data_IF_603734845902
#
_entry.id   IF_603734845902
#
_cell.length_a   1.000
_cell.length_b   1.000
_cell.length_c   1.000
_cell.angle_alpha   90.00
_cell.angle_beta   90.00
_cell.angle_gamma   90.00
#
_symmetry.space_group_name_H-M   'P 1'
#
loop_
_entity.id
_entity.type
_entity.pdbx_description
1 polymer ?
#
# COMPACT_ATOMS: atom_id res chain seq x y z
N UNK A 1 16.82 0.92 16.67
CA UNK A 1 16.62 0.60 17.87
C UNK A 1 14.79 -0.85 18.43
N UNK A 2 14.21 -0.66 17.69
CA UNK A 2 12.74 -1.66 18.07
C UNK A 2 13.97 -2.86 17.35
N UNK A 3 14.36 -3.16 16.06
CA UNK A 3 14.35 -3.56 15.09
C UNK A 3 16.32 -4.48 16.06
N UNK A 4 16.99 -3.61 16.52
CA UNK A 4 18.39 -3.57 16.97
C UNK A 4 18.30 -4.48 18.04
N UNK A 5 16.98 -3.93 18.68
CA UNK A 5 17.26 -4.60 20.29
C UNK A 5 16.22 -6.08 20.10
N UNK A 6 15.75 -6.51 18.98
CA UNK A 6 14.86 -7.26 19.06
C UNK A 6 13.55 -7.55 19.66
N UNK A 7 12.73 -5.99 20.29
CA UNK A 7 12.14 -5.76 20.93
C UNK A 7 11.06 -6.17 20.04
N UNK A 8 9.30 -7.29 20.69
CA UNK A 8 8.53 -7.68 19.94
C UNK A 8 7.52 -6.90 19.86
N UNK A 9 7.90 -5.42 19.57
CA UNK A 9 6.82 -4.08 18.91
C UNK A 9 7.14 -4.30 17.38
N UNK A 10 5.75 -3.89 16.28
CA UNK A 10 5.75 -3.48 15.26
C UNK A 10 5.64 -1.95 15.21
N UNK A 11 6.71 -1.56 14.76
CA UNK A 11 6.21 0.33 13.89
C UNK A 11 5.81 0.32 12.98
N UNK A 12 4.43 0.73 12.63
CA UNK A 12 3.99 1.41 11.48
C UNK A 12 4.18 2.67 11.44
N UNK A 13 4.24 2.52 10.11
CA UNK A 13 4.64 4.33 9.71
C UNK A 13 3.05 4.75 9.33
N UNK A 14 2.80 5.77 10.02
CA UNK A 14 1.46 6.31 9.47
C UNK A 14 1.43 7.78 8.97
N UNK A 15 0.65 8.08 7.49
CA UNK A 15 0.40 9.37 7.65
C UNK A 15 -0.08 10.48 8.67
N UNK A 16 0.93 11.54 8.13
CA UNK A 16 0.91 12.76 9.53
C UNK A 16 -0.64 12.79 8.94
N UNK A 17 -1.37 13.03 9.86
CA UNK A 17 -2.92 13.40 10.24
C UNK A 17 -2.78 15.23 10.88
N UNK A 18 -3.47 16.03 9.99
CA UNK A 18 -3.66 17.46 9.79
C UNK A 18 -4.69 18.12 10.34
N UNK A 19 -4.53 19.21 11.24
CA UNK A 19 -5.83 19.95 11.09
C UNK A 19 -5.87 20.77 9.76
N UNK A 20 -7.19 21.03 9.36
CA UNK A 20 -7.91 21.68 8.17
C UNK A 20 -6.47 22.95 7.74
N UNK A 21 -5.93 23.51 8.83
CA UNK A 21 -5.09 24.93 8.15
C UNK A 21 -3.70 23.84 7.93
N UNK A 22 -3.69 22.65 8.11
CA UNK A 22 -2.28 21.90 7.35
C UNK A 22 -1.79 21.86 8.54
N UNK A 23 -1.65 21.94 10.17
CA UNK A 23 -1.20 22.07 11.18
C UNK A 23 -0.89 20.54 11.29
N UNK A 24 0.48 20.03 11.40
CA UNK A 24 0.04 18.47 12.26
C UNK A 24 -0.97 18.20 13.67
N UNK A 25 -1.49 17.37 13.55
CA UNK A 25 -2.17 16.97 15.18
C UNK A 25 -1.07 16.85 15.92
N UNK A 26 -0.62 17.20 16.74
CA UNK A 26 -0.16 17.02 18.39
C UNK A 26 -0.72 17.46 19.48
N UNK A 27 -0.04 16.76 20.31
CA UNK A 27 -0.75 17.08 21.81
C UNK A 27 -0.03 18.68 22.30
N UNK A 28 0.68 19.24 21.54
CA UNK A 28 1.45 19.79 21.22
C UNK A 28 0.45 21.78 21.15
N UNK A 29 -0.55 21.09 20.20
CA UNK A 29 -1.30 22.20 19.85
C UNK A 29 -2.87 22.51 20.74
N UNK A 30 -2.36 22.14 22.00
CA UNK A 30 -2.81 23.03 23.11
C UNK A 30 -2.05 23.65 23.77
N UNK A 31 -0.95 24.24 24.03
CA UNK A 31 -0.11 25.20 23.99
C UNK A 31 -0.38 26.35 22.91
N UNK A 32 -1.06 26.32 21.95
CA UNK A 32 -0.70 27.11 20.81
C UNK A 32 -2.16 28.17 21.54
N UNK A 33 -2.18 29.41 21.22
CA UNK A 33 -3.29 30.32 21.06
C UNK A 33 -4.21 30.12 19.81
N UNK A 34 -5.16 30.09 19.34
CA UNK A 34 -5.58 30.09 18.02
C UNK A 34 -4.59 31.08 16.78
N UNK A 35 -4.28 32.11 17.14
CA UNK A 35 -3.25 32.50 15.67
C UNK A 35 -1.73 31.96 15.90
N UNK A 36 -1.33 31.36 16.47
CA UNK A 36 -0.56 30.59 16.79
C UNK A 36 -0.34 29.10 16.40
N UNK A 37 -1.64 28.74 16.07
CA UNK A 37 -1.70 27.86 15.40
C UNK A 37 -1.83 27.62 14.03
N UNK A 38 -2.04 29.10 13.23
CA UNK A 38 -2.28 29.84 12.12
C UNK A 38 -1.43 30.26 11.60
N UNK A 39 -0.09 30.44 12.33
CA UNK A 39 0.73 30.32 12.17
C UNK A 39 2.34 29.51 11.91
N UNK A 40 1.37 28.44 12.61
CA UNK A 40 2.07 27.41 12.75
C UNK A 40 2.02 26.18 11.42
N UNK A 41 1.19 26.27 10.80
CA UNK A 41 0.37 26.35 9.44
C UNK A 41 1.57 26.49 8.42
N UNK A 42 2.56 27.45 8.69
CA UNK A 42 3.59 27.70 7.73
C UNK A 42 4.71 26.51 7.66
N UNK A 43 5.27 25.57 8.94
CA UNK A 43 5.79 24.13 8.72
C UNK A 43 5.19 23.51 7.43
N UNK A 44 4.04 23.38 7.03
CA UNK A 44 3.47 21.96 6.42
C UNK A 44 3.96 23.44 4.97
N UNK A 45 3.26 24.95 4.78
CA UNK A 45 3.84 25.15 3.32
C UNK A 45 4.94 25.33 3.16
N UNK A 46 5.95 25.42 3.83
CA UNK A 46 7.34 24.90 3.97
C UNK A 46 7.88 24.03 3.05
N UNK A 47 7.72 22.95 3.57
CA UNK A 47 7.94 21.37 2.85
C UNK A 47 7.29 21.42 1.82
N UNK A 48 5.85 21.70 1.73
CA UNK A 48 4.85 21.55 0.56
C UNK A 48 5.77 22.48 -0.72
N UNK A 49 6.70 23.66 -0.33
CA UNK A 49 7.30 24.11 -0.87
C UNK A 49 8.23 23.63 -1.55
N UNK A 50 9.11 22.83 -0.38
CA UNK A 50 10.56 22.03 -1.32
C UNK A 50 9.95 21.01 -2.02
N UNK A 51 8.72 20.30 -1.67
CA UNK A 51 7.90 19.39 -2.61
C UNK A 51 8.30 19.46 -4.15
N UNK A 52 7.41 21.02 -4.10
CA UNK A 52 7.30 21.50 -5.46
C UNK A 52 8.27 21.25 -5.83
N UNK A 53 9.46 21.82 -5.42
CA UNK A 53 10.76 22.28 -6.08
C UNK A 53 11.35 20.79 -6.62
N UNK A 54 11.32 19.74 -5.91
CA UNK A 54 11.88 18.25 -5.69
C UNK A 54 10.84 17.80 -6.68
N UNK A 55 9.41 17.86 -7.17
CA UNK A 55 9.11 17.82 -8.41
C UNK A 55 9.12 18.22 -9.29
N UNK A 56 9.53 19.16 -9.53
CA UNK A 56 10.77 20.58 -10.57
C UNK A 56 11.37 19.62 -11.05
N UNK A 57 12.29 18.44 -10.00
CA UNK A 57 13.91 18.03 -10.57
C UNK A 57 15.14 18.63 -9.69
N UNK A 58 14.85 19.10 -8.20
CA UNK A 58 16.05 19.85 -7.66
C UNK A 58 15.49 18.66 -6.75
N UNK A 59 16.88 18.25 -6.52
CA UNK A 59 17.62 17.05 -5.31
C UNK A 59 18.64 17.09 -4.27
N UNK A 60 18.88 18.38 -4.44
CA UNK A 60 20.11 18.88 -3.53
C UNK A 60 19.52 19.14 -2.42
N UNK A 61 19.86 18.39 -1.04
CA UNK A 61 19.85 18.61 -0.14
C UNK A 61 19.40 20.18 0.35
N UNK A 62 20.82 20.96 0.42
CA UNK A 62 21.21 22.34 0.24
C UNK A 62 19.74 23.23 -0.09
N UNK A 63 19.47 22.60 -1.39
CA UNK A 63 18.13 23.95 -1.96
C UNK A 63 17.35 23.84 -2.00
N UNK A 64 16.73 22.03 -1.47
CA UNK A 64 15.16 21.93 -0.74
C UNK A 64 15.37 22.40 0.48
N UNK A 65 16.48 22.52 1.59
CA UNK A 65 16.46 23.06 3.00
C UNK A 65 16.06 24.40 2.59
N UNK A 66 16.74 25.42 1.74
CA UNK A 66 16.56 26.85 1.73
C UNK A 66 15.20 27.10 1.14
N UNK A 67 14.57 26.31 0.36
CA UNK A 67 13.09 26.39 0.29
C UNK A 67 12.29 26.49 0.76
N UNK A 68 12.43 25.48 2.02
CA UNK A 68 11.66 25.67 3.32
C UNK A 68 12.00 26.43 4.34
N UNK A 69 13.49 26.83 4.08
CA UNK A 69 13.69 28.19 5.43
C UNK A 69 13.12 29.38 4.43
N UNK A 70 13.21 29.64 3.48
CA UNK A 70 13.08 31.07 2.60
C UNK A 70 10.77 30.84 2.56
N UNK A 71 10.07 30.12 2.78
CA UNK A 71 9.36 29.91 3.29
C UNK A 71 8.22 30.24 4.66
N UNK A 72 9.55 29.56 5.65
CA UNK A 72 9.34 30.06 6.78
C UNK A 72 9.74 31.50 7.50
N UNK A 73 10.41 32.12 6.84
CA UNK A 73 10.97 33.52 7.06
C UNK A 73 9.52 34.73 6.48
N UNK A 74 8.74 34.23 6.20
CA UNK A 74 7.26 34.88 6.28
C UNK A 74 6.50 34.84 7.41
N UNK A 75 6.93 33.87 8.53
CA UNK A 75 6.45 33.73 9.92
C UNK A 75 7.53 34.08 10.85
N UNK A 76 8.15 35.58 11.18
CA UNK A 76 8.85 35.76 12.02
C UNK A 76 8.57 35.01 13.22
N UNK A 77 7.69 34.69 13.83
CA UNK A 77 7.65 33.97 15.06
C UNK A 77 7.68 32.79 15.24
N UNK A 78 8.19 32.15 14.06
CA UNK A 78 8.74 30.67 14.16
C UNK A 78 10.09 31.18 13.91
N UNK A 79 10.65 30.28 14.70
CA UNK A 79 11.99 30.03 15.26
C UNK A 79 12.94 28.64 14.92
N UNK A 80 13.33 28.78 13.77
CA UNK A 80 13.55 26.99 13.32
C UNK A 80 14.84 26.62 14.12
N UNK A 81 14.57 25.56 14.67
CA UNK A 81 16.07 24.92 15.19
C UNK A 81 16.65 24.24 14.34
N UNK A 82 16.14 23.38 13.80
CA UNK A 82 16.37 22.49 12.47
C UNK A 82 15.24 22.43 11.33
N UNK A 83 16.37 22.30 9.95
CA UNK A 83 15.85 21.79 8.85
C UNK A 83 16.45 20.64 7.86
N UNK A 84 16.50 19.56 8.42
CA UNK A 84 17.60 18.48 7.73
C UNK A 84 16.82 17.38 6.63
N UNK A 85 17.42 17.09 5.97
CA UNK A 85 17.22 16.15 4.72
C UNK A 85 17.90 14.62 5.15
N UNK A 86 17.01 13.85 5.31
CA UNK A 86 18.09 12.29 6.21
C UNK A 86 17.21 10.98 5.23
N UNK A 87 18.00 10.33 5.39
CA UNK A 87 17.10 8.91 4.83
C UNK A 87 15.40 8.68 5.66
N UNK A 88 14.50 7.59 5.12
CA UNK A 88 13.56 7.84 6.27
C UNK A 88 13.66 6.90 7.43
N UNK A 89 14.69 5.99 7.16
CA UNK A 89 14.55 4.78 7.71
C UNK A 89 16.03 4.76 8.57
N UNK A 90 17.14 5.14 8.39
CA UNK A 90 18.42 5.77 9.29
C UNK A 90 18.44 6.62 10.15
N UNK A 91 17.60 7.63 9.26
CA UNK A 91 17.81 8.80 9.70
C UNK A 91 19.31 9.87 9.23
N UNK A 92 20.44 9.28 8.97
CA UNK A 92 21.55 9.53 8.34
C UNK A 92 21.67 10.92 7.26
N UNK A 93 21.90 12.01 7.74
CA UNK A 93 21.36 13.25 6.58
C UNK A 93 22.20 12.52 5.32
N UNK A 94 21.05 13.01 4.06
CA UNK A 94 21.70 13.20 2.79
C UNK A 94 21.45 14.43 2.39
N UNK A 95 22.72 14.25 1.36
CA UNK A 95 23.43 15.38 0.51
C UNK A 95 22.66 15.94 -0.94
N UNK A 96 21.67 14.37 -1.44
CA UNK A 96 20.22 14.70 -2.31
C UNK A 96 19.71 13.49 -2.45
N UNK A 97 18.37 13.72 -2.71
CA UNK A 97 17.65 12.48 -3.18
C UNK A 97 17.93 11.77 -4.21
N UNK A 98 17.92 10.53 -4.31
CA UNK A 98 18.35 9.61 -5.31
C UNK A 98 16.87 9.39 -5.09
N UNK A 99 16.19 8.26 -4.27
CA UNK A 99 15.26 7.55 -4.29
C UNK A 99 14.36 8.11 -3.44
N UNK A 100 14.98 8.28 -2.46
CA UNK A 100 13.89 8.62 -1.19
C UNK A 100 14.43 9.29 -0.23
N UNK A 101 13.77 10.46 0.00
CA UNK A 101 14.25 11.03 1.51
C UNK A 101 13.16 11.86 2.03
N UNK A 102 13.78 12.05 3.55
CA UNK A 102 12.96 12.47 4.52
C UNK A 102 13.20 13.80 4.93
N UNK A 103 12.45 15.30 4.63
CA UNK A 103 12.67 16.38 4.75
C UNK A 103 11.85 16.75 6.09
N UNK A 104 12.63 16.49 7.34
CA UNK A 104 12.27 16.99 8.69
C UNK A 104 12.19 18.52 8.86
N UNK A 105 11.70 18.88 9.68
CA UNK A 105 11.46 20.37 10.83
C UNK A 105 11.25 20.36 11.92
N UNK A 106 12.29 21.26 12.73
CA UNK A 106 11.65 21.92 14.22
C UNK A 106 11.49 23.11 14.39
N UNK A 107 11.02 23.62 14.53
CA UNK A 107 10.73 24.84 15.11
C UNK A 107 10.21 25.52 16.52
N UNK A 108 10.37 26.42 17.07
CA UNK A 108 9.65 27.17 18.17
C UNK A 108 8.77 27.71 17.42
N UNK A 109 7.57 27.96 18.32
CA UNK A 109 6.61 29.28 18.49
C UNK A 109 6.29 29.08 19.80
N UNK A 110 6.66 30.84 20.30
CA UNK A 110 6.88 30.74 21.71
C UNK A 110 7.61 29.76 22.64
N UNK A 111 6.80 28.97 23.80
CA UNK A 111 7.35 27.89 24.73
C UNK A 111 7.28 26.78 23.68
N UNK A 112 6.65 26.49 22.69
CA UNK A 112 5.96 25.37 22.34
C UNK A 112 6.97 24.98 20.95
N UNK A 113 7.51 23.89 20.99
CA UNK A 113 8.68 23.13 20.19
C UNK A 113 7.98 22.38 19.11
N UNK A 114 7.47 22.62 18.27
CA UNK A 114 6.74 22.08 16.50
C UNK A 114 7.52 21.45 15.87
N UNK A 115 7.35 19.75 15.45
CA UNK A 115 8.08 18.90 14.35
C UNK A 115 6.85 18.77 13.20
N UNK A 116 7.59 18.89 12.26
CA UNK A 116 7.04 18.28 10.54
C UNK A 116 7.85 17.91 9.70
N UNK A 117 6.93 16.29 9.22
CA UNK A 117 8.25 16.23 8.24
C UNK A 117 7.40 16.02 6.35
N UNK A 118 7.84 16.31 5.84
CA UNK A 118 7.33 15.51 4.22
C UNK A 118 8.65 14.48 4.19
N UNK A 119 7.54 13.28 3.02
CA UNK A 119 8.58 12.15 2.63
C UNK A 119 8.99 12.90 0.78
N UNK A 120 10.32 12.86 0.43
CA UNK A 120 10.58 13.25 -0.91
C UNK A 120 10.89 11.91 -1.73
N UNK A 121 9.95 11.44 -3.07
CA UNK A 121 10.43 10.19 -3.53
C UNK A 121 10.42 10.76 -4.66
N UNK A 122 11.86 9.25 -5.57
CA UNK A 122 11.60 9.94 -7.08
C UNK A 122 11.04 8.39 -7.38
N UNK A 123 9.73 7.90 -7.08
CA UNK A 123 9.40 7.10 -8.04
C UNK A 123 8.17 7.43 -8.82
N UNK A 124 7.74 6.98 -10.06
CA UNK A 124 6.51 6.44 -10.54
C UNK A 124 5.37 6.41 -9.64
N UNK A 125 4.07 6.80 -9.67
CA UNK A 125 2.89 6.35 -8.77
C UNK A 125 2.30 5.04 -8.50
N UNK A 126 2.64 4.26 -7.19
CA UNK A 126 1.53 2.99 -6.90
C UNK A 126 0.50 3.21 -6.96
N UNK A 127 -0.77 2.88 -7.78
CA UNK A 127 -1.68 2.39 -7.13
C UNK A 127 -2.09 1.24 -6.35
N UNK A 128 -2.55 1.10 -5.09
CA UNK A 128 -3.29 0.42 -3.94
C UNK A 128 -4.49 -0.02 -4.17
N UNK A 129 -4.85 -1.17 -4.83
CA UNK A 129 -6.43 -1.50 -4.93
C UNK A 129 -6.55 -2.67 -4.08
N UNK A 130 -7.36 -2.44 -2.64
CA UNK A 130 -7.64 -3.33 -1.84
C UNK A 130 -9.01 -3.64 -1.62
N UNK A 131 -9.75 -4.47 -0.98
CA UNK A 131 -11.00 -5.22 -0.43
C UNK A 131 -11.12 -6.71 -0.26
N UNK A 132 -12.34 -6.72 -0.08
CA UNK A 132 -12.84 -8.68 0.25
C UNK A 132 -12.90 -9.88 -1.07
N UNK A 133 -12.47 -10.84 -0.90
CA UNK A 133 -12.72 -11.31 -1.72
C UNK A 133 -13.60 -11.31 -2.92
N UNK A 134 -13.31 -11.98 -4.41
CA UNK A 134 -14.63 -11.41 -5.40
C UNK A 134 -15.43 -10.00 -5.60
N UNK A 135 -14.74 -8.76 -5.13
CA UNK A 135 -14.99 -7.44 -4.95
C UNK A 135 -14.50 -7.20 -6.58
N UNK A 136 -14.39 -7.81 -7.43
CA UNK A 136 -13.66 -7.35 -8.75
C UNK A 136 -12.33 -6.98 -9.09
N UNK A 137 -11.50 -6.88 -7.96
CA UNK A 137 -9.97 -6.26 -8.30
C UNK A 137 -9.50 -6.67 -8.85
N UNK A 138 -9.03 -7.99 -9.32
CA UNK A 138 -8.10 -8.33 -10.59
C UNK A 138 -8.69 -8.05 -11.91
N UNK A 139 -9.64 -8.11 -11.93
CA UNK A 139 -10.28 -7.38 -13.26
C UNK A 139 -9.99 -5.62 -13.11
N UNK A 140 -10.64 -5.61 -12.74
CA UNK A 140 -10.28 -4.27 -12.66
C UNK A 140 -8.89 -3.16 -12.57
N UNK A 141 -8.08 -4.24 -11.71
CA UNK A 141 -6.82 -3.92 -11.53
C UNK A 141 -5.46 -3.87 -12.40
N UNK A 142 -6.30 -4.97 -13.35
CA UNK A 142 -5.59 -5.18 -14.58
C UNK A 142 -6.08 -4.18 -15.38
N UNK A 143 -7.09 -3.89 -16.20
CA UNK A 143 -7.50 -3.33 -16.54
C UNK A 143 -7.25 -1.57 -16.29
N UNK A 144 -6.93 -0.92 -14.98
CA UNK A 144 -6.47 0.34 -14.82
C UNK A 144 -5.21 0.55 -14.95
N UNK A 145 -3.93 -0.85 -14.61
CA UNK A 145 -2.95 -1.08 -15.09
C UNK A 145 -2.50 -1.19 -16.44
N UNK A 146 -3.46 -1.43 -17.45
CA UNK A 146 -3.33 -1.53 -19.17
C UNK A 146 -3.21 0.30 -19.25
N UNK A 147 -4.54 0.69 -18.87
CA UNK A 147 -5.12 1.99 -19.52
C UNK A 147 -4.02 2.99 -18.84
N UNK A 148 -3.41 2.85 -17.71
CA UNK A 148 -2.60 3.94 -17.17
C UNK A 148 -1.24 3.39 -17.47
N UNK A 149 -0.92 2.55 -18.38
CA UNK A 149 0.63 2.12 -18.84
C UNK A 149 1.59 1.63 -17.24
N UNK A 150 0.61 0.99 -16.68
CA UNK A 150 1.51 0.75 -14.86
C UNK A 150 1.68 -0.77 -14.94
N UNK A 151 2.39 -1.06 -14.59
CA UNK A 151 2.65 -2.58 -14.19
C UNK A 151 1.70 -3.31 -13.23
N UNK A 152 0.84 -4.39 -13.24
CA UNK A 152 0.16 -4.41 -12.55
C UNK A 152 0.86 -6.24 -11.62
N UNK A 153 0.45 -5.81 -10.60
CA UNK A 153 0.67 -6.96 -9.39
C UNK A 153 -0.15 -7.72 -8.54
N UNK A 154 -0.53 -8.76 -8.88
CA UNK A 154 -1.54 -9.70 -7.75
C UNK A 154 -0.61 -10.06 -6.90
N UNK A 155 -0.72 -9.58 -5.74
CA UNK A 155 -0.22 -9.99 -4.25
C UNK A 155 -0.61 -11.54 -3.99
N UNK A 156 -2.67 -11.31 -4.05
CA UNK A 156 -3.04 -12.87 -4.15
C UNK A 156 -2.18 -14.18 -4.53
N UNK A 157 -2.05 -14.00 -5.60
CA UNK A 157 -1.26 -14.96 -6.52
C UNK A 157 0.01 -15.03 -5.56
N UNK A 158 0.80 -14.50 -5.10
CA UNK A 158 1.84 -14.80 -4.03
C UNK A 158 1.98 -15.77 -2.94
N UNK A 159 0.55 -15.41 -2.20
CA UNK A 159 0.53 -15.99 -1.03
C UNK A 159 -0.19 -17.54 -1.52
N UNK A 160 -0.70 -17.50 -2.44
CA UNK A 160 -1.49 -19.07 -3.11
C UNK A 160 -0.23 -19.94 -3.30
N UNK A 161 0.72 -18.99 -4.41
CA UNK A 161 1.44 -19.84 -4.73
C UNK A 161 2.51 -20.60 -3.65
N UNK A 162 2.86 -19.63 -2.48
CA UNK A 162 3.78 -20.06 -0.98
C UNK A 162 2.78 -21.05 -0.51
N UNK A 163 1.12 -21.14 -0.33
CA UNK A 163 0.38 -22.10 -0.02
C UNK A 163 0.43 -23.44 -0.58
N UNK A 164 0.41 -23.45 -1.90
CA UNK A 164 0.69 -24.42 -2.91
C UNK A 164 1.71 -25.07 -2.50
N UNK A 165 3.15 -24.11 -2.36
CA UNK A 165 4.41 -24.88 -2.10
C UNK A 165 4.38 -25.43 -0.93
N UNK A 166 4.10 -24.95 0.31
CA UNK A 166 3.75 -25.53 1.70
C UNK A 166 2.77 -26.93 1.55
N UNK A 167 1.59 -27.06 0.93
CA UNK A 167 1.04 -28.20 0.55
C UNK A 167 1.78 -28.89 -0.02
N UNK A 168 2.23 -28.75 -1.24
CA UNK A 168 3.29 -30.22 -2.46
C UNK A 168 4.34 -30.56 -1.19
N UNK A 169 4.56 -29.79 -0.23
CA UNK A 169 5.88 -30.29 0.57
C UNK A 169 5.64 -30.72 1.85
N UNK A 170 4.23 -31.22 2.52
CA UNK A 170 3.56 -32.24 2.70
C UNK A 170 3.82 -31.06 4.50
N UNK A 171 4.24 -29.89 4.50
CA UNK A 171 4.10 -29.42 5.57
C UNK A 171 3.03 -28.82 6.44
N UNK A 172 2.82 -29.14 7.56
CA UNK A 172 1.27 -29.40 8.34
C UNK A 172 1.37 -27.52 8.15
N UNK A 173 0.21 -27.08 8.54
CA UNK A 173 -0.22 -26.00 8.38
C UNK A 173 -0.14 -24.85 9.61
N UNK A 174 0.23 -25.86 10.95
CA UNK A 174 0.55 -25.16 11.73
C UNK A 174 1.82 -25.40 11.99
N UNK A 175 2.35 -25.73 11.07
CA UNK A 175 4.06 -26.00 11.52
C UNK A 175 4.42 -24.35 11.19
N UNK A 176 4.49 -23.71 12.18
CA UNK A 176 4.95 -21.52 12.00
C UNK A 176 6.57 -21.98 11.43
N UNK A 177 7.68 -22.63 12.41
CA UNK A 177 8.64 -22.45 12.36
C UNK A 177 8.80 -23.20 10.42
N UNK A 178 8.83 -24.32 9.76
CA UNK A 178 8.65 -24.70 8.64
C UNK A 178 8.37 -23.98 7.59
N UNK A 179 7.41 -23.19 7.73
CA UNK A 179 6.73 -22.19 6.99
C UNK A 179 7.35 -21.19 6.89
N UNK A 180 7.39 -20.61 7.85
CA UNK A 180 8.94 -19.14 7.72
C UNK A 180 10.23 -19.86 7.37
N UNK A 181 10.52 -21.26 7.19
CA UNK A 181 11.92 -21.50 6.69
C UNK A 181 11.96 -21.68 4.93
N UNK A 182 10.63 -22.16 4.73
CA UNK A 182 10.47 -22.42 3.09
C UNK A 182 9.87 -20.85 2.55
N UNK A 183 9.44 -20.62 3.27
CA UNK A 183 8.62 -18.41 2.84
C UNK A 183 10.31 -17.89 2.31
N UNK A 184 11.26 -18.21 3.22
CA UNK A 184 12.57 -17.62 3.00
C UNK A 184 13.41 -17.94 2.11
N UNK A 185 13.23 -19.35 1.82
CA UNK A 185 14.31 -20.00 0.44
C UNK A 185 13.16 -19.57 -0.49
N UNK A 186 11.89 -19.41 -0.75
CA UNK A 186 11.50 -19.21 -2.26
C UNK A 186 11.72 -18.27 -3.04
N UNK A 187 11.35 -18.45 -4.32
CA UNK A 187 11.27 -17.87 -5.27
C UNK A 187 10.27 -17.86 -5.77
N UNK A 188 9.33 -16.62 -6.05
CA UNK A 188 8.35 -16.40 -6.49
C UNK A 188 8.31 -15.17 -8.06
N UNK A 189 7.90 -16.34 -8.73
CA UNK A 189 8.22 -14.97 -10.14
C UNK A 189 6.67 -14.74 -10.56
N UNK A 190 6.30 -13.56 -10.97
CA UNK A 190 4.88 -13.40 -11.79
C UNK A 190 5.55 -12.59 -12.94
N UNK A 191 4.99 -13.17 -14.19
CA UNK A 191 5.53 -12.66 -15.86
C UNK A 191 4.07 -12.26 -15.89
N UNK A 192 3.88 -10.99 -17.34
CA UNK A 192 2.44 -10.76 -17.62
C UNK A 192 2.87 -11.73 -19.03
N UNK A 193 1.50 -12.12 -19.33
CA UNK A 193 1.47 -12.68 -20.88
C UNK A 193 1.03 -11.77 -21.32
N UNK A 194 1.87 -11.76 -23.43
CA UNK A 194 1.99 -11.10 -23.99
C UNK A 194 0.46 -11.29 -24.07
N UNK A 195 -0.51 -12.03 -24.57
CA UNK A 195 -1.35 -12.04 -24.74
C UNK A 195 -3.09 -11.46 -23.94
N UNK A 196 -3.36 -10.34 -24.96
CA UNK A 196 -4.35 -9.98 -24.30
C UNK A 196 -5.06 -10.47 -23.55
N UNK A 197 -5.72 -10.39 -22.00
CA UNK A 197 -6.18 -10.50 -21.08
C UNK A 197 -5.81 -11.96 -20.71
N UNK A 198 -5.17 -12.23 -20.57
CA UNK A 198 -4.31 -13.47 -19.94
C UNK A 198 -3.96 -13.87 -18.46
N UNK A 199 -4.61 -14.22 -18.04
CA UNK A 199 -3.80 -13.82 -16.34
C UNK A 199 -2.58 -14.34 -16.23
N UNK A 200 -1.83 -13.58 -15.33
CA UNK A 200 -0.52 -13.43 -14.56
C UNK A 200 0.25 -14.62 -14.61
N UNK A 201 1.38 -15.44 -15.34
CA UNK A 201 1.52 -16.49 -14.82
C UNK A 201 2.92 -16.20 -13.89
N UNK A 202 2.38 -17.25 -12.77
CA UNK A 202 3.17 -17.28 -11.36
C UNK A 202 3.78 -18.68 -11.38
N UNK A 203 5.48 -18.39 -11.20
CA UNK A 203 6.12 -19.30 -10.60
C UNK A 203 6.67 -19.39 -9.56
N UNK A 204 7.05 -20.68 -8.78
CA UNK A 204 7.42 -20.86 -7.38
C UNK A 204 8.13 -21.86 -7.50
N UNK A 205 9.65 -21.58 -7.51
CA UNK A 205 10.77 -22.27 -7.23
C UNK A 205 10.78 -22.89 -8.60
N UNK A 206 10.76 -22.49 -9.89
CA UNK A 206 10.57 -22.89 -11.19
C UNK A 206 9.72 -23.75 -11.70
N UNK A 207 8.86 -23.82 -10.64
CA UNK A 207 7.44 -24.61 -10.93
C UNK A 207 6.43 -23.69 -11.44
N UNK A 208 5.62 -23.89 -12.71
CA UNK A 208 4.45 -22.95 -13.10
C UNK A 208 3.22 -23.26 -12.80
N UNK A 209 2.63 -22.33 -11.98
CA UNK A 209 1.62 -23.09 -10.73
C UNK A 209 0.34 -22.57 -11.09
N UNK A 210 0.00 -21.55 -12.31
CA UNK A 210 -0.27 -20.48 -12.34
C UNK A 210 -2.34 -21.33 -12.38
N UNK A 211 -2.42 -22.28 -12.76
CA UNK A 211 -3.62 -23.09 -12.70
C UNK A 211 -3.92 -23.38 -11.33
N UNK A 212 -2.78 -24.35 -10.87
CA UNK A 212 -2.80 -25.26 -9.43
C UNK A 212 -3.21 -24.30 -8.21
N UNK A 213 -2.31 -22.76 -8.12
CA UNK A 213 -2.73 -21.99 -7.26
C UNK A 213 -4.81 -21.86 -7.20
N UNK A 214 -5.42 -21.77 -7.87
CA UNK A 214 -6.74 -21.69 -8.12
C UNK A 214 -7.49 -22.35 -7.48
N UNK A 215 -7.05 -24.11 -7.25
CA UNK A 215 -7.58 -25.08 -7.14
C UNK A 215 -8.09 -25.06 -5.29
N UNK A 216 -9.26 -25.03 -4.97
CA UNK A 216 -10.12 -25.36 -3.55
C UNK A 216 -9.27 -25.62 -2.42
N UNK A 217 -8.19 -26.43 -2.84
CA UNK A 217 -7.64 -27.04 -1.68
C UNK A 217 -6.25 -25.80 -1.17
N UNK A 218 -5.90 -25.25 -2.29
CA UNK A 218 -5.15 -23.79 -2.14
C UNK A 218 -6.24 -22.53 -1.63
N UNK A 219 -7.57 -22.67 -2.00
CA UNK A 219 -8.20 -21.43 -1.51
C UNK A 219 -8.74 -21.46 -0.29
N UNK A 220 -8.77 -22.96 0.49
CA UNK A 220 -9.08 -23.17 1.67
C UNK A 220 -8.04 -22.89 2.63
N UNK A 221 -6.81 -22.74 2.13
CA UNK A 221 -5.84 -22.46 2.98
C UNK A 221 -4.76 -21.66 3.11
N UNK A 222 -5.42 -20.57 1.79
CA UNK A 222 -4.18 -19.49 1.93
C UNK A 222 -4.41 -18.26 2.92
N UNK A 223 -5.71 -18.11 3.54
CA UNK A 223 -6.09 -17.21 4.47
C UNK A 223 -5.20 -17.66 5.62
N UNK A 224 -4.98 -18.62 6.32
CA UNK A 224 -4.44 -19.44 7.20
C UNK A 224 -2.65 -19.01 7.45
N UNK A 225 -2.30 -19.32 5.85
CA UNK A 225 -0.84 -18.66 5.58
C UNK A 225 -0.57 -17.30 5.59
N UNK A 226 -1.70 -16.71 5.37
CA UNK A 226 -1.15 -15.16 5.45
C UNK A 226 -1.58 -14.75 6.78
N UNK A 227 -2.59 -15.22 7.54
CA UNK A 227 -2.68 -15.21 8.84
C UNK A 227 -1.04 -15.23 9.66
N UNK A 228 0.12 -15.75 9.13
CA UNK A 228 1.15 -15.87 10.25
C UNK A 228 2.25 -14.51 9.87
N UNK A 229 2.51 -14.39 11.35
CA UNK A 229 3.52 -13.26 10.78
C UNK A 229 4.89 -13.24 10.25
N UNK A 230 5.30 -14.19 10.45
CA UNK A 230 7.10 -14.25 9.85
C UNK A 230 6.44 -14.69 7.88
N UNK A 231 5.59 -15.16 7.35
CA UNK A 231 5.12 -15.42 6.38
C UNK A 231 5.19 -13.93 6.00
N UNK A 232 4.34 -12.86 6.39
CA UNK A 232 3.87 -11.50 6.16
C UNK A 232 4.89 -10.64 6.14
N UNK A 233 5.58 -10.68 6.87
CA UNK A 233 6.45 -9.70 7.26
C UNK A 233 7.97 -10.54 6.04
N UNK A 234 8.44 -11.47 5.42
CA UNK A 234 8.89 -11.63 4.18
C UNK A 234 8.31 -11.71 2.91
N UNK A 235 6.88 -11.66 2.79
CA UNK A 235 6.21 -11.35 1.56
C UNK A 235 5.69 -9.91 1.08
N UNK A 236 5.65 -8.92 2.39
CA UNK A 236 5.84 -7.69 1.99
C UNK A 236 7.45 -7.03 1.46
N UNK A 237 8.20 -7.65 2.15
CA UNK A 237 9.65 -7.28 2.03
C UNK A 237 9.72 -7.27 0.29
N UNK A 238 9.36 -8.36 -0.15
CA UNK A 238 9.36 -9.05 -1.65
C UNK A 238 8.20 -7.89 -2.47
N UNK A 239 7.16 -7.93 -1.97
CA UNK A 239 6.16 -6.78 -2.57
C UNK A 239 6.57 -5.57 -2.65
N UNK A 240 7.29 -4.52 -1.27
CA UNK A 240 8.07 -3.45 -1.73
C UNK A 240 9.06 -3.53 -2.65
N UNK A 241 9.87 -4.34 -2.73
CA UNK A 241 11.07 -4.87 -3.89
C UNK A 241 10.37 -4.36 -5.26
N UNK A 242 9.38 -4.86 -5.54
CA UNK A 242 8.29 -5.17 -6.60
C UNK A 242 7.99 -3.50 -7.02
N UNK A 243 7.70 -2.54 -5.68
CA UNK A 243 6.82 -1.87 -5.65
C UNK A 243 8.16 -0.26 -5.73
N UNK A 244 9.76 -0.55 -5.45
CA UNK A 244 10.58 0.17 -5.25
C UNK A 244 10.79 1.76 -6.62
N UNK A 245 10.76 1.07 -7.31
CA UNK A 245 10.55 2.36 -8.54
C UNK A 245 9.12 2.67 -8.95
N UNK A 246 8.45 1.81 -8.28
CA UNK A 246 6.93 2.11 -8.80
C UNK A 246 6.62 2.20 -9.65
N UNK A 247 5.74 2.77 -10.33
CA UNK A 247 4.68 2.57 -11.54
C UNK A 247 3.93 1.66 -11.98
N UNK A 248 3.20 1.34 -10.91
CA UNK A 248 2.74 -0.21 -10.40
C UNK A 248 1.32 -0.06 -9.90
N UNK A 249 0.27 -0.80 -10.22
CA UNK A 249 -0.89 -1.18 -9.38
C UNK A 249 -0.99 -2.52 -8.88
N UNK A 250 -1.21 -2.45 -7.91
CA UNK A 250 -0.59 -3.65 -6.95
C UNK A 250 -2.43 -3.95 -6.17
N UNK A 251 -2.77 -5.25 -6.38
CA UNK A 251 -4.06 -5.71 -5.62
C UNK A 251 -3.48 -6.56 -4.25
N UNK A 252 -4.33 -6.64 -3.41
CA UNK A 252 -4.47 -7.01 -2.43
C UNK A 252 -5.59 -7.15 -1.38
N UNK A 253 -5.00 -7.15 -0.09
CA UNK A 253 -5.73 -6.81 1.27
C UNK A 253 -5.43 -5.78 2.07
N UNK A 254 -4.40 -5.06 2.48
CA UNK A 254 -3.33 -4.64 2.87
C UNK A 254 -2.37 -3.96 2.46
N UNK A 255 -2.47 -3.67 1.18
CA UNK A 255 -1.50 -2.82 0.29
C UNK A 255 -1.14 -1.48 0.80
N UNK A 256 -2.72 -0.44 0.59
CA UNK A 256 -3.02 0.35 1.18
C UNK A 256 -2.34 1.12 2.55
N UNK A 257 -2.48 -0.18 3.39
CA UNK A 257 -2.35 -0.25 4.50
C UNK A 257 -1.14 -0.42 5.44
N UNK A 258 -0.61 -1.34 4.79
CA UNK A 258 0.35 -2.14 5.54
C UNK A 258 2.05 -2.49 4.41
N UNK A 259 1.72 -2.31 2.99
CA UNK A 259 2.95 -3.01 2.09
C UNK A 259 3.20 -1.48 1.76
N UNK A 260 2.48 -0.53 1.43
CA UNK A 260 2.56 0.86 0.52
C UNK A 260 1.36 1.68 1.33
N UNK A 261 1.85 2.16 2.78
CA UNK A 261 1.07 3.07 3.41
C UNK A 261 1.21 4.59 2.89
N UNK A 262 2.49 4.51 1.21
CA UNK A 262 2.77 6.27 1.34
C UNK A 262 2.21 5.98 -0.43
N UNK A 263 1.33 4.89 -0.84
CA UNK A 263 0.83 5.07 -2.37
C UNK A 263 0.10 6.04 -2.43
N UNK A 264 0.57 7.08 -3.90
CA UNK A 264 0.09 7.95 -4.02
C UNK A 264 -1.71 7.99 -4.49
N UNK A 265 -2.63 6.42 -4.64
CA UNK A 265 -4.00 6.44 -4.77
C UNK A 265 -3.80 5.19 -4.52
N UNK A 266 -4.81 5.18 -3.58
CA UNK A 266 -5.59 4.04 -2.37
C UNK A 266 -7.01 3.74 -2.75
N UNK A 267 -7.33 3.03 -3.08
CA UNK A 267 -8.55 2.61 -3.57
C UNK A 267 -8.77 1.22 -3.09
N UNK A 268 -10.26 1.48 -2.53
CA UNK A 268 -10.80 0.21 -1.29
C UNK A 268 -12.48 -0.47 -2.27
N UNK A 269 -12.10 -1.66 -3.08
CA UNK A 269 -13.51 -2.07 -3.62
C UNK A 269 -13.90 -2.65 -2.70
N UNK A 270 -15.41 -2.41 -2.87
CA UNK A 270 -16.50 -3.29 -1.92
C UNK A 270 -17.58 -3.99 -2.97
N UNK A 271 -18.11 -5.02 -2.14
CA UNK A 271 -19.46 -5.37 -3.18
C UNK A 271 -20.62 -6.30 -1.97
N UNK A 272 -21.85 -6.83 -1.98
CA UNK A 272 -22.48 -7.61 -1.53
C UNK A 272 -22.07 -8.65 -1.38
N UNK A 273 -22.15 -9.35 -0.12
CA UNK A 273 -21.55 -10.76 -0.41
C UNK A 273 -22.41 -11.49 -1.65
N UNK A 274 -23.98 -11.43 -1.49
CA UNK A 274 -24.52 -11.58 -2.66
C UNK A 274 -24.14 -11.88 -4.01
N UNK A 275 -23.28 -10.49 -4.34
CA UNK A 275 -23.08 -9.87 -5.90
C UNK A 275 -21.82 -10.35 -5.96
N UNK A 276 -20.62 -10.77 -5.17
CA UNK A 276 -19.41 -11.51 -4.68
C UNK A 276 -19.99 -12.88 -4.88
N UNK A 277 -20.57 -13.42 -4.25
CA UNK A 277 -21.28 -14.92 -4.35
C UNK A 277 -21.56 -15.70 -6.22
N UNK A 278 -22.08 -14.17 -6.80
CA UNK A 278 -22.39 -14.43 -8.55
C UNK A 278 -21.40 -14.56 -9.05
N UNK A 279 -20.62 -13.52 -8.96
CA UNK A 279 -19.76 -13.44 -9.33
C UNK A 279 -18.65 -14.28 -9.20
N UNK A 280 -19.12 -14.92 -8.43
CA UNK A 280 -17.70 -16.29 -8.26
C UNK A 280 -18.23 -17.81 -8.83
N UNK A 281 -19.53 -17.49 -8.75
CA UNK A 281 -20.34 -19.24 -8.94
C UNK A 281 -20.18 -19.07 -10.90
N UNK A 282 -20.20 -17.66 -11.55
CA UNK A 282 -19.91 -17.41 -12.75
C UNK A 282 -18.55 -17.89 -13.08
N UNK A 283 -17.58 -17.46 -12.45
CA UNK A 283 -15.97 -17.85 -12.89
C UNK A 283 -15.51 -19.76 -12.60
N UNK A 284 -16.25 -20.04 -11.27
CA UNK A 284 -16.25 -21.86 -11.42
C UNK A 284 -17.24 -22.08 -12.59
N UNK A 285 -18.14 -21.62 -13.00
CA UNK A 285 -18.68 -22.22 -14.27
C UNK A 285 -18.19 -22.19 -15.26
N UNK A 286 -16.71 -21.42 -15.90
CA UNK A 286 -16.19 -21.00 -16.26
C UNK A 286 -14.94 -22.30 -16.30
N UNK A 287 -14.42 -22.38 -15.44
CA UNK A 287 -13.33 -23.61 -15.14
C UNK A 287 -13.72 -24.59 -14.84
N UNK A 288 -15.05 -24.62 -15.28
CA UNK A 288 -15.37 -26.36 -15.52
C UNK A 288 -15.42 -27.03 -14.44
N UNK A 289 -15.23 -26.09 -13.08
CA UNK A 289 -15.26 -26.84 -11.71
C UNK A 289 -16.67 -27.15 -10.88
N UNK A 290 -16.85 -28.01 -9.98
CA UNK A 290 -17.89 -28.04 -9.37
C UNK A 290 -19.13 -27.44 -8.96
N UNK A 291 -20.26 -26.82 -9.21
CA UNK A 291 -21.29 -25.68 -9.16
C UNK A 291 -21.55 -25.80 -7.25
N UNK A 292 -21.30 -25.36 -6.62
CA UNK A 292 -21.46 -24.94 -5.51
C UNK A 292 -23.20 -23.86 -5.67
N UNK A 293 -23.87 -24.22 -4.30
CA UNK A 293 -24.91 -23.10 -4.37
C UNK A 293 -24.20 -21.38 -4.05
N UNK A 294 -25.49 -20.73 -4.26
CA UNK A 294 -24.87 -19.52 -3.88
C UNK A 294 -24.89 -19.41 -2.45
N UNK A 295 -26.10 -19.60 -1.53
CA UNK A 295 -25.52 -19.72 0.03
C UNK A 295 -24.52 -20.37 0.10
N UNK A 296 -23.66 -21.30 -0.03
CA UNK A 296 -22.28 -22.22 -0.67
C UNK A 296 -21.35 -21.11 -0.35
N UNK A 297 -21.83 -20.86 -1.42
CA UNK A 297 -20.27 -19.32 -1.72
C UNK A 297 -20.49 -18.13 -1.06
N UNK A 298 -21.99 -17.97 -0.38
CA UNK A 298 -22.37 -16.85 0.27
C UNK A 298 -21.53 -17.00 2.06
N UNK A 299 -21.88 -18.01 2.25
CA UNK A 299 -21.10 -18.93 3.54
C UNK A 299 -19.52 -18.37 3.55
N UNK A 300 -18.76 -18.95 2.97
CA UNK A 300 -17.37 -19.54 2.08
C UNK A 300 -17.05 -18.05 2.20
N UNK A 301 -17.33 -17.02 1.37
CA UNK A 301 -17.04 -15.51 1.13
C UNK A 301 -17.42 -15.03 2.68
N UNK A 302 -18.53 -15.18 2.97
CA UNK A 302 -18.37 -14.13 4.80
C UNK A 302 -17.27 -14.46 5.67
N UNK A 303 -17.26 -16.19 5.99
CA UNK A 303 -16.13 -16.78 6.66
C UNK A 303 -15.08 -16.46 6.42
N UNK A 304 -14.79 -16.30 5.10
CA UNK A 304 -12.73 -15.83 4.33
C UNK A 304 -12.82 -14.39 4.93
N UNK A 305 -14.04 -13.13 4.59
CA UNK A 305 -13.91 -11.86 4.80
C UNK A 305 -13.61 -11.80 6.72
N UNK A 306 -14.69 -12.68 7.59
CA UNK A 306 -14.10 -12.62 8.42
C UNK A 306 -12.83 -12.84 9.05
N UNK A 307 -11.93 -14.11 8.11
CA UNK A 307 -11.14 -14.56 8.85
C UNK A 307 -10.07 -13.78 8.54
N UNK A 308 -10.28 -12.81 7.01
CA UNK A 308 -8.93 -12.09 6.84
C UNK A 308 -9.59 -10.12 7.46
N UNK A 309 -10.31 -9.87 8.26
CA UNK A 309 -10.77 -8.82 8.67
C UNK A 309 -10.12 -8.75 10.25
N UNK A 310 -10.33 -10.56 10.93
CA UNK A 310 -10.10 -10.49 12.39
C UNK A 310 -8.70 -10.60 12.47
N UNK A 311 -7.59 -11.32 11.46
CA UNK A 311 -6.28 -11.47 11.81
C UNK A 311 -5.34 -10.29 12.50
N UNK A 312 -4.56 -11.37 13.39
CA UNK A 312 -3.91 -9.51 14.51
C UNK A 312 -3.14 -9.28 13.33
N UNK A 313 -2.74 -10.03 12.53
CA UNK A 313 -1.45 -9.48 11.59
C UNK A 313 -2.07 -8.60 10.28
N UNK A 314 -1.99 -7.03 10.07
CA UNK A 314 -2.58 -6.85 8.46
C UNK A 314 -3.96 -7.25 8.40
N UNK A 315 -4.92 -6.97 8.98
CA UNK A 315 -6.29 -7.21 9.05
C UNK A 315 -6.77 -6.09 7.75
N UNK A 316 -7.74 -7.13 6.65
CA UNK A 316 -8.38 -6.84 5.82
C UNK A 316 -9.06 -5.14 6.30
N UNK A 317 -8.70 -4.04 6.25
CA UNK A 317 -9.02 -2.43 6.75
C UNK A 317 -8.89 -1.71 4.97
N UNK A 318 -10.10 -0.72 5.07
CA UNK A 318 -10.05 0.46 4.40
C UNK A 318 -8.53 1.42 5.36
N UNK A 319 -7.94 1.74 4.57
CA UNK A 319 -6.80 2.92 4.73
C UNK A 319 -7.69 4.42 4.94
N UNK A 320 -7.53 4.71 5.47
CA UNK A 320 -8.20 6.54 6.59
C UNK A 320 -8.26 7.08 5.41
N UNK A 321 -6.71 7.03 3.69
CA UNK A 321 -6.66 7.98 2.88
C UNK A 321 -7.31 7.42 1.38
N UNK A 322 -7.45 5.97 1.69
CA UNK A 322 -8.64 5.41 0.49
C UNK A 322 -9.52 5.82 0.10
N UNK A 323 -10.41 5.52 -1.22
CA UNK A 323 -11.36 6.15 -1.65
C UNK A 323 -12.12 4.63 -1.72
N UNK A 324 -13.28 4.92 -1.11
CA UNK A 324 -13.79 3.50 -1.23
C UNK A 324 -15.12 3.43 -2.54
N UNK A 325 -14.92 2.37 -3.22
CA UNK A 325 -15.92 1.78 -4.15
C UNK A 325 -16.75 0.98 -4.28
N UNK A 326 -18.21 0.74 -3.97
CA UNK A 326 -19.13 0.07 -3.66
C UNK A 326 -19.39 -0.57 -5.49
N UNK A 327 -18.97 -1.72 -5.85
CA UNK A 327 -19.20 -1.96 -7.00
C UNK A 327 -20.78 -3.43 -7.52
N UNK A 328 -20.96 -3.19 -6.82
CA UNK A 328 -22.21 -3.10 -7.18
C UNK A 328 -23.24 -2.42 -8.46
N UNK A 329 -23.48 -3.91 -9.18
CA UNK A 329 -24.23 -2.68 -10.52
C UNK A 329 -23.62 -1.89 -11.30
N UNK A 330 -22.45 -1.92 -10.90
CA UNK A 330 -21.48 -1.17 -11.93
C UNK A 330 -20.46 -2.34 -13.08
N UNK A 331 -20.51 -1.73 -13.86
CA UNK A 331 -19.59 -2.22 -14.87
C UNK A 331 -18.45 -2.25 -14.53
N UNK A 332 -17.21 -2.75 -14.93
CA UNK A 332 -15.84 -3.16 -14.90
C UNK A 332 -15.60 -1.77 -15.66
N UNK A 333 -15.60 -1.40 -16.97
CA UNK A 333 -15.49 0.21 -16.88
C UNK A 333 -15.54 1.24 -16.53
N UNK A 334 -16.58 1.09 -16.09
CA UNK A 334 -17.34 2.13 -14.92
C UNK A 334 -16.59 2.38 -13.93
N UNK A 335 -16.57 1.29 -13.06
CA UNK A 335 -15.36 1.43 -12.05
C UNK A 335 -13.93 1.62 -12.15
N UNK A 336 -13.08 1.27 -13.74
CA UNK A 336 -12.09 1.28 -13.75
C UNK A 336 -11.86 2.96 -14.48
N UNK A 337 -12.99 3.62 -15.33
CA UNK A 337 -13.12 5.37 -15.42
C UNK A 337 -12.66 5.95 -14.32
N UNK A 338 -13.89 5.73 -13.03
CA UNK A 338 -13.53 6.33 -11.75
C UNK A 338 -12.36 6.73 -11.36
N UNK A 339 -11.46 4.99 -11.47
CA UNK A 339 -10.20 4.90 -10.73
C UNK A 339 -8.92 5.67 -11.46
N UNK A 340 -9.22 6.06 -12.79
CA UNK A 340 -8.83 6.41 -14.10
C UNK A 340 -9.02 7.92 -13.73
N UNK A 341 -9.86 8.31 -13.24
CA UNK A 341 -10.53 9.84 -12.84
C UNK A 341 -9.78 10.29 -11.90
N UNK A 342 -9.74 9.56 -10.88
CA UNK A 342 -8.79 9.51 -8.89
C UNK A 342 -7.45 9.83 -9.44
N UNK A 343 -7.04 8.92 -10.18
CA UNK A 343 -5.33 9.88 -10.71
C UNK A 343 -5.22 10.85 -11.68
N UNK A 344 -5.91 10.72 -12.16
CA UNK A 344 -5.79 12.01 -13.16
C UNK A 344 -6.10 13.48 -12.00
N UNK A 345 -7.53 13.53 -11.53
CA UNK A 345 -7.53 14.49 -9.89
C UNK A 345 -6.22 14.74 -9.28
N UNK A 346 -5.87 13.49 -8.72
CA UNK A 346 -4.00 13.74 -7.90
C UNK A 346 -3.70 14.26 -8.91
N UNK A 347 -3.46 14.30 -10.41
CA UNK A 347 -2.04 15.11 -11.09
C UNK A 347 -0.90 13.95 -10.65
N UNK A 348 -1.27 12.73 -10.65
CA UNK A 348 -0.09 11.86 -11.12
C UNK A 348 0.17 10.98 -12.71
N UNK A 349 -0.91 11.39 -13.35
CA UNK A 349 -0.27 11.47 -14.77
C UNK A 349 0.83 11.85 -15.35
N UNK A 350 1.87 11.46 -15.88
CA UNK A 350 2.48 11.93 -16.61
C UNK A 350 2.71 12.98 -17.32
N UNK A 351 3.11 14.86 -17.12
CA UNK A 351 3.05 15.59 -18.32
C UNK A 351 3.77 14.98 -19.08
N UNK A 352 3.33 14.51 -20.49
CA UNK A 352 4.15 14.02 -21.52
C UNK A 352 5.27 15.14 -22.95
#
# INVERSE_FOLDING_TARGET
LVADLNIPVEIVACPTVREASGLAFSSRNQYLTPEQKQQAAVLYRSLQQAAKAFKAGEQVSASLKMAVEAELASEPAIKPEYVELVHPNTLMPLDKVEEVGLLAIAARLGATRLIDNILLQNRKPIVAIDGPAGAGKSTVARAVAKELGLLYLDTGAMYRALTWLVLRSGISIEDEPAIAEITSQCDIQLAQSDEPNAPIRVWINGFEVTQAIRSLEVTSQVSAIAANRSVRQQMVKKQQRWGEKGGIVMEGRDIGTNVFPDAELKIFLTASVAERAKRRQQDLKVQGEKQLSLEQLEQALSERDFKDSHREVAPLQKAADAFEIQTDNLSIAEVTNRIISLYCEKGLSSQK
#
